data_IF_436517732315
#
_entry.id   IF_436517732315
#
_cell.length_a   1.000
_cell.length_b   1.000
_cell.length_c   1.000
_cell.angle_alpha   90.00
_cell.angle_beta   90.00
_cell.angle_gamma   90.00
#
_symmetry.space_group_name_H-M   'P 1'
#
loop_
_entity.id
_entity.type
_entity.pdbx_description
1 polymer ?
#
# COMPACT_ATOMS: atom_id res chain seq x y z
N UNK A 1 12.20 32.57 -0.03
CA UNK A 1 12.62 31.28 -0.58
C UNK A 1 12.59 30.26 0.24
N UNK A 2 11.20 29.52 0.29
CA UNK A 2 11.11 28.05 1.11
C UNK A 2 11.85 26.88 0.86
N UNK A 3 12.74 26.30 1.55
CA UNK A 3 14.19 25.62 1.54
C UNK A 3 13.25 24.23 1.79
N UNK A 4 13.11 23.52 0.93
CA UNK A 4 12.62 22.02 1.44
C UNK A 4 14.08 21.56 1.87
N UNK A 5 13.99 21.21 2.83
CA UNK A 5 14.77 20.32 3.57
C UNK A 5 13.87 19.01 4.34
N UNK A 6 14.17 18.01 4.08
CA UNK A 6 14.45 16.76 4.26
C UNK A 6 14.32 16.64 5.95
N UNK A 7 13.51 16.51 6.83
CA UNK A 7 13.95 16.29 8.26
C UNK A 7 13.40 14.50 8.70
N UNK A 8 14.34 13.89 8.71
CA UNK A 8 14.00 12.70 9.34
C UNK A 8 13.80 12.49 10.86
N UNK A 9 12.96 12.91 11.88
CA UNK A 9 13.67 12.60 12.87
C UNK A 9 12.64 11.06 13.25
N UNK A 10 14.23 10.22 13.54
CA UNK A 10 14.02 9.01 14.22
C UNK A 10 14.25 9.39 15.89
N UNK A 11 13.37 8.72 16.54
CA UNK A 11 13.52 8.73 17.63
C UNK A 11 14.38 7.79 18.37
N UNK A 12 15.80 7.63 18.35
CA UNK A 12 16.96 7.00 18.54
C UNK A 12 16.71 6.06 19.58
N UNK A 13 15.51 4.56 19.63
CA UNK A 13 15.87 3.57 20.64
C UNK A 13 17.24 2.64 20.62
N UNK A 14 18.12 2.77 21.80
CA UNK A 14 19.54 1.86 21.35
C UNK A 14 18.94 0.64 21.24
N UNK A 15 20.44 0.02 20.84
CA UNK A 15 20.35 -0.83 20.14
C UNK A 15 20.26 -2.43 20.79
N UNK A 16 19.92 -3.36 19.55
CA UNK A 16 20.30 -5.00 19.99
C UNK A 16 21.06 -5.62 18.45
N UNK A 17 22.08 -5.83 18.49
CA UNK A 17 22.69 -6.31 17.20
C UNK A 17 22.00 -7.25 16.95
N UNK A 18 22.04 -7.83 15.36
CA UNK A 18 21.80 -8.67 14.62
C UNK A 18 22.10 -9.12 13.32
N UNK A 19 23.16 -9.63 12.92
CA UNK A 19 24.53 -9.89 11.64
C UNK A 19 23.73 -10.07 10.71
N UNK A 20 24.12 -9.30 9.78
CA UNK A 20 23.50 -9.46 8.17
C UNK A 20 23.68 -10.52 7.38
N UNK A 21 22.61 -10.96 6.88
CA UNK A 21 22.89 -12.23 5.90
C UNK A 21 22.75 -11.37 4.22
N UNK A 22 23.66 -11.05 3.70
CA UNK A 22 23.12 -10.59 2.61
C UNK A 22 22.33 -10.56 1.33
N UNK A 23 21.26 -9.69 1.06
CA UNK A 23 20.45 -10.02 0.14
C UNK A 23 20.27 -9.53 -0.94
N UNK A 24 20.48 -10.06 -1.78
CA UNK A 24 20.93 -9.60 -3.19
C UNK A 24 19.90 -8.48 -3.73
N UNK A 25 20.17 -7.29 -3.87
CA UNK A 25 19.37 -6.26 -4.27
C UNK A 25 19.10 -6.20 -5.74
N UNK A 26 18.08 -7.18 -6.26
CA UNK A 26 17.34 -6.86 -7.97
C UNK A 26 17.17 -6.00 -7.66
N UNK A 27 17.03 -4.63 -7.67
CA UNK A 27 16.36 -3.02 -7.02
C UNK A 27 16.11 -2.61 -8.56
N UNK A 28 14.50 -3.12 -9.16
CA UNK A 28 13.93 -2.78 -10.26
C UNK A 28 13.05 -1.34 -9.90
N UNK A 29 13.16 -0.21 -10.52
CA UNK A 29 12.14 0.88 -10.02
C UNK A 29 11.10 0.37 -10.24
N UNK A 30 10.12 0.24 -8.95
CA UNK A 30 8.40 0.41 -9.27
C UNK A 30 7.92 1.48 -10.08
N UNK A 31 7.24 1.21 -11.12
CA UNK A 31 6.48 2.18 -12.10
C UNK A 31 5.29 2.78 -10.85
N UNK A 32 4.91 3.53 -11.54
CA UNK A 32 3.79 4.05 -10.91
C UNK A 32 2.38 5.00 -11.85
N UNK A 33 1.40 4.26 -11.67
CA UNK A 33 0.04 4.72 -12.93
C UNK A 33 -0.77 5.28 -11.99
N UNK A 34 -1.02 6.46 -12.48
CA UNK A 34 -1.97 7.55 -11.89
C UNK A 34 -3.07 7.40 -12.85
N UNK A 35 -4.36 6.55 -12.86
CA UNK A 35 -5.19 6.22 -13.59
C UNK A 35 -5.11 5.55 -14.92
N UNK A 36 -6.36 5.00 -14.87
CA UNK A 36 -6.45 3.83 -16.31
C UNK A 36 -5.71 3.92 -17.42
N UNK A 37 -5.41 5.21 -17.83
CA UNK A 37 -4.79 6.15 -19.00
C UNK A 37 -3.11 5.88 -19.48
N UNK A 38 -2.67 5.44 -18.32
CA UNK A 38 -1.07 5.46 -17.74
C UNK A 38 -0.78 4.15 -17.79
N UNK A 39 -1.75 3.11 -18.03
CA UNK A 39 -1.38 1.41 -17.81
C UNK A 39 -0.89 1.17 -19.32
N UNK A 40 -0.09 0.59 -19.31
CA UNK A 40 0.12 0.24 -20.84
C UNK A 40 -0.24 -1.15 -21.64
N UNK A 41 -1.20 -0.53 -22.59
CA UNK A 41 -1.79 -1.38 -23.34
C UNK A 41 -1.44 -2.90 -23.34
N UNK A 42 -0.48 -2.96 -23.30
CA UNK A 42 -0.26 -4.52 -23.46
C UNK A 42 0.02 -5.58 -22.61
N UNK A 43 -0.88 -5.10 -21.51
CA UNK A 43 -0.65 -5.73 -20.02
C UNK A 43 -1.88 -7.08 -20.67
N UNK A 44 -3.23 -6.29 -21.07
CA UNK A 44 -4.55 -6.82 -21.36
C UNK A 44 -4.32 -7.65 -22.39
N UNK A 45 -3.57 -7.67 -23.25
CA UNK A 45 -3.17 -7.77 -24.92
C UNK A 45 -3.30 -9.78 -24.67
N UNK A 46 -4.02 -10.59 -25.67
CA UNK A 46 -3.95 -12.12 -25.37
C UNK A 46 -2.49 -12.69 -25.24
N UNK A 47 -1.24 -11.90 -25.65
CA UNK A 47 0.37 -12.74 -25.39
C UNK A 47 0.75 -11.59 -24.25
N UNK A 48 0.18 -10.79 -23.89
CA UNK A 48 0.38 -9.68 -23.07
C UNK A 48 1.24 -10.13 -21.87
N UNK A 49 2.45 -9.48 -20.92
CA UNK A 49 2.66 -10.56 -19.68
C UNK A 49 1.52 -10.98 -18.56
N UNK A 50 0.54 -9.88 -18.97
CA UNK A 50 -0.47 -9.70 -17.63
C UNK A 50 0.22 -9.62 -16.23
N UNK A 51 -0.47 -9.51 -15.10
CA UNK A 51 -0.47 -9.28 -14.01
C UNK A 51 -1.04 -10.04 -12.65
N UNK A 52 -0.05 -10.33 -11.82
CA UNK A 52 -0.92 -10.89 -10.57
C UNK A 52 -0.95 -9.27 -9.58
N UNK A 53 -2.66 -9.13 -9.43
CA UNK A 53 -2.78 -8.09 -8.28
C UNK A 53 -2.97 -8.00 -7.05
N UNK A 54 -3.18 -6.88 -6.14
CA UNK A 54 -3.16 -7.23 -5.20
C UNK A 54 -4.08 -5.66 -4.82
N UNK A 55 -5.25 -5.78 -4.00
CA UNK A 55 -5.92 -4.50 -4.03
C UNK A 55 -6.14 -4.15 -2.88
N UNK A 56 -5.65 -2.77 -2.33
CA UNK A 56 -6.05 -2.18 -1.11
C UNK A 56 -6.14 -0.76 -0.48
N UNK A 57 -6.02 -0.27 0.23
CA UNK A 57 -5.56 1.30 0.88
C UNK A 57 -4.28 1.20 1.23
N UNK A 58 -3.54 0.05 1.31
CA UNK A 58 -2.18 -0.05 2.31
C UNK A 58 -1.60 1.16 2.74
N UNK A 59 -2.80 1.84 3.83
CA UNK A 59 -1.91 2.73 4.11
C UNK A 59 -1.48 2.76 5.47
N UNK A 60 -0.09 3.20 5.78
CA UNK A 60 1.16 2.69 6.24
C UNK A 60 2.12 1.58 5.96
N UNK A 61 1.35 0.43 4.88
CA UNK A 61 2.10 -0.38 4.14
C UNK A 61 2.45 -1.12 5.53
N UNK A 62 1.69 -1.69 6.61
CA UNK A 62 2.29 -2.30 7.55
C UNK A 62 2.52 -4.01 7.47
N UNK A 63 2.80 -4.86 8.46
CA UNK A 63 3.32 -5.71 7.99
C UNK A 63 2.06 -6.62 7.89
N UNK A 64 0.95 -6.11 7.90
CA UNK A 64 -0.17 -7.20 7.37
C UNK A 64 -0.28 -6.97 5.55
N UNK A 65 0.02 -5.79 5.22
CA UNK A 65 0.41 -5.30 3.72
C UNK A 65 1.08 -6.58 3.43
N UNK A 66 2.76 -5.77 3.86
CA UNK A 66 3.99 -6.62 3.12
C UNK A 66 3.56 -8.28 3.25
N UNK A 67 2.49 -8.98 4.50
CA UNK A 67 2.56 -10.42 3.59
C UNK A 67 1.70 -10.38 2.80
N UNK A 68 0.25 -9.80 2.09
CA UNK A 68 -0.60 -9.90 1.11
C UNK A 68 0.73 -8.98 -0.54
N UNK A 69 1.43 -8.26 -0.05
CA UNK A 69 1.99 -8.42 -1.34
C UNK A 69 3.79 -8.60 -1.44
N UNK A 70 3.96 -9.22 -0.98
CA UNK A 70 5.00 -10.51 -0.94
C UNK A 70 4.52 -11.63 -1.32
N UNK A 71 3.12 -12.06 -1.38
CA UNK A 71 2.67 -13.50 -1.24
C UNK A 71 2.22 -13.25 -3.33
N UNK A 72 1.65 -11.95 -3.11
CA UNK A 72 1.45 -11.52 -4.99
C UNK A 72 2.74 -11.20 -5.80
N UNK A 73 3.79 -10.84 -4.82
CA UNK A 73 5.02 -10.87 -6.14
C UNK A 73 5.36 -12.66 -6.09
N UNK A 74 5.78 -13.24 -5.11
CA UNK A 74 5.89 -14.73 -5.02
C UNK A 74 4.86 -15.25 -6.44
N UNK A 75 3.64 -15.30 -6.24
CA UNK A 75 2.45 -15.61 -7.04
C UNK A 75 3.09 -15.40 -8.59
N UNK A 76 3.57 -13.98 -9.09
CA UNK A 76 4.15 -13.33 -9.90
C UNK A 76 5.25 -14.40 -10.60
N UNK A 77 6.14 -14.73 -9.68
CA UNK A 77 7.37 -15.62 -9.96
C UNK A 77 6.91 -16.87 -10.30
N UNK A 78 5.80 -17.41 -9.60
CA UNK A 78 5.06 -18.98 -9.88
C UNK A 78 4.87 -19.03 -11.24
N UNK A 79 3.68 -18.23 -11.06
CA UNK A 79 2.92 -17.97 -13.04
C UNK A 79 3.81 -18.24 -13.93
N UNK A 80 4.96 -17.30 -13.81
CA UNK A 80 6.16 -17.52 -14.99
C UNK A 80 7.13 -18.24 -15.02
N UNK A 81 7.02 -19.19 -14.04
CA UNK A 81 7.96 -20.38 -13.92
C UNK A 81 6.76 -21.90 -14.48
N UNK A 82 5.95 -21.38 -14.23
CA UNK A 82 4.66 -22.48 -14.87
C UNK A 82 4.52 -21.91 -16.30
N UNK A 83 4.88 -21.19 -16.64
CA UNK A 83 4.76 -20.40 -18.70
C UNK A 83 5.90 -20.23 -19.45
N UNK A 84 6.68 -20.68 -19.07
CA UNK A 84 8.42 -20.18 -19.27
C UNK A 84 8.50 -19.58 -21.07
N UNK A 85 7.45 -19.84 -21.27
CA UNK A 85 7.25 -19.34 -23.44
C UNK A 85 6.33 -18.13 -22.84
N UNK A 86 6.06 -17.37 -22.09
CA UNK A 86 5.78 -15.78 -21.72
C UNK A 86 6.44 -15.39 -21.02
N UNK A 87 6.74 -14.24 -21.09
CA UNK A 87 6.72 -13.18 -19.97
C UNK A 87 5.65 -13.35 -18.74
N UNK A 88 6.86 -13.51 -17.40
CA UNK A 88 6.14 -13.24 -16.26
C UNK A 88 5.57 -12.41 -15.96
N UNK A 89 4.32 -12.23 -15.87
CA UNK A 89 3.09 -11.34 -15.17
C UNK A 89 4.11 -10.28 -14.05
N UNK A 90 3.46 -9.29 -14.15
CA UNK A 90 3.64 -8.15 -13.32
C UNK A 90 3.15 -8.13 -11.99
N UNK A 91 3.73 -7.99 -10.37
CA UNK A 91 3.16 -8.01 -9.39
C UNK A 91 2.88 -6.47 -9.22
N UNK A 92 1.37 -6.67 -8.95
CA UNK A 92 0.74 -4.83 -9.67
C UNK A 92 -0.10 -4.60 -7.97
N UNK A 93 0.27 -3.06 -7.28
CA UNK A 93 -0.75 -3.34 -6.35
C UNK A 93 -1.38 -2.13 -7.00
N UNK A 94 -3.14 -2.11 -6.61
CA UNK A 94 -4.09 -1.09 -6.93
C UNK A 94 -4.43 -0.34 -5.73
N UNK A 95 -4.29 0.78 -5.90
CA UNK A 95 -4.38 1.37 -4.49
C UNK A 95 -5.09 2.89 -4.87
N UNK A 96 -5.45 3.61 -3.65
CA UNK A 96 -6.41 4.59 -3.62
C UNK A 96 -6.20 5.99 -3.58
N UNK A 97 -6.58 6.99 -4.22
CA UNK A 97 -6.31 8.31 -3.59
C UNK A 97 -7.28 9.61 -4.18
N UNK A 98 -7.89 10.35 -3.76
CA UNK A 98 -8.00 9.90 -2.06
C UNK A 98 -8.41 8.78 -1.74
N UNK A 99 -8.07 8.52 0.14
CA UNK A 99 -8.62 7.51 0.92
C UNK A 99 -10.18 7.33 0.55
N UNK A 100 -10.73 6.40 0.25
CA UNK A 100 -12.30 5.85 0.62
C UNK A 100 -13.28 6.80 1.30
N UNK A 101 -12.84 6.53 2.51
CA UNK A 101 -13.81 6.92 3.76
C UNK A 101 -13.75 8.57 3.98
N UNK A 102 -12.96 9.09 3.23
CA UNK A 102 -12.70 10.66 3.24
C UNK A 102 -14.03 11.07 2.22
N UNK A 103 -13.62 10.53 0.94
CA UNK A 103 -14.99 10.54 -0.29
C UNK A 103 -16.14 10.11 0.35
N UNK A 104 -16.24 9.20 0.88
CA UNK A 104 -18.05 8.54 1.26
C UNK A 104 -17.92 9.75 2.57
N UNK A 105 -17.17 9.71 3.59
CA UNK A 105 -17.57 10.63 4.79
C UNK A 105 -16.56 11.91 4.70
N UNK A 106 -16.80 12.91 4.09
CA UNK A 106 -16.04 14.36 4.02
C UNK A 106 -15.28 14.98 5.25
N UNK A 107 -16.25 14.81 6.40
CA UNK A 107 -16.59 15.10 7.67
C UNK A 107 -15.74 14.27 8.86
N UNK A 108 -15.55 13.21 8.26
CA UNK A 108 -14.41 12.28 9.66
C UNK A 108 -13.11 12.98 9.46
N UNK A 109 -12.58 13.02 11.08
CA UNK A 109 -11.63 12.83 10.78
C UNK A 109 -10.56 12.03 10.65
N UNK A 110 -10.14 11.25 9.75
CA UNK A 110 -8.82 9.98 9.32
C UNK A 110 -7.52 10.47 9.27
N UNK A 111 -7.06 10.23 10.33
CA UNK A 111 -5.38 10.83 10.65
C UNK A 111 -4.36 9.93 9.49
N UNK A 112 -4.28 9.95 8.19
CA UNK A 112 -3.32 9.43 7.71
C UNK A 112 -2.62 8.54 8.09
N UNK A 113 -2.04 7.34 7.98
CA UNK A 113 -0.81 6.50 8.80
C UNK A 113 0.78 7.10 7.24
N UNK A 114 0.07 7.47 6.54
CA UNK A 114 1.53 8.04 5.65
C UNK A 114 0.43 8.89 4.41
N UNK A 115 1.01 9.98 3.88
CA UNK A 115 1.20 10.31 3.04
C UNK A 115 0.93 9.20 1.77
N UNK A 116 0.35 10.01 0.72
CA UNK A 116 0.34 9.16 -0.49
C UNK A 116 2.21 8.75 -1.03
N UNK A 117 2.54 10.15 -1.11
CA UNK A 117 4.04 10.12 -1.75
C UNK A 117 4.96 9.29 -1.00
N UNK A 118 4.66 9.06 0.68
CA UNK A 118 5.12 8.22 1.49
C UNK A 118 4.76 6.83 1.33
N UNK A 119 3.36 6.60 1.33
CA UNK A 119 2.79 5.15 0.68
C UNK A 119 3.33 4.63 -0.35
N UNK A 120 4.12 5.22 -1.94
CA UNK A 120 4.40 5.06 -2.79
C UNK A 120 5.81 4.46 -2.99
N UNK A 121 6.45 5.23 -1.81
CA UNK A 121 7.83 5.38 -1.69
C UNK A 121 8.27 3.39 -0.83
N UNK A 122 7.14 3.31 0.17
CA UNK A 122 7.02 2.14 0.74
C UNK A 122 6.16 1.03 0.60
N UNK A 123 5.64 0.62 -0.69
CA UNK A 123 5.27 0.17 -1.49
C UNK A 123 6.62 -0.16 -2.55
N UNK A 124 7.28 0.80 -2.95
CA UNK A 124 8.84 0.09 -3.91
C UNK A 124 9.52 -0.75 -2.88
N UNK A 125 9.25 -0.71 -1.82
CA UNK A 125 10.30 -1.75 -1.33
C UNK A 125 9.85 -3.24 -0.84
N UNK A 126 8.70 -3.08 -1.55
CA UNK A 126 7.77 -4.63 -1.53
C UNK A 126 8.03 -6.08 -2.85
N UNK A 127 8.87 -5.43 -3.76
CA UNK A 127 9.29 -6.04 -4.56
C UNK A 127 8.18 -6.30 -5.81
N UNK A 128 7.09 -5.35 -5.76
CA UNK A 128 6.73 -4.83 -6.90
C UNK A 128 7.06 -4.45 -7.93
N UNK A 129 6.33 -4.95 -9.05
CA UNK A 129 6.81 -4.26 -10.47
C UNK A 129 6.03 -3.01 -10.71
N UNK A 130 4.81 -2.93 -10.65
CA UNK A 130 4.20 -1.37 -10.10
C UNK A 130 3.18 -0.90 -9.43
N UNK A 131 2.24 0.09 -8.98
CA UNK A 131 1.79 0.50 -8.59
C UNK A 131 0.51 1.24 -9.45
N UNK A 132 -0.72 0.66 -9.65
CA UNK A 132 -1.88 1.67 -9.95
C UNK A 132 -2.72 2.65 -9.10
N UNK A 133 -2.73 3.66 -9.11
CA UNK A 133 -3.28 4.82 -7.93
C UNK A 133 -4.75 5.23 -9.03
N UNK A 134 -5.65 4.38 -7.99
CA UNK A 134 -7.16 4.63 -8.97
C UNK A 134 -7.51 6.01 -8.06
N UNK A 135 -8.13 6.85 -9.05
CA UNK A 135 -8.44 8.44 -8.50
C UNK A 135 -9.97 7.97 -7.64
N UNK A 136 -9.95 7.65 -6.80
CA UNK A 136 -11.28 7.38 -6.27
C UNK A 136 -12.23 8.42 -5.93
N UNK A 137 -13.56 8.43 -6.80
CA UNK A 137 -14.61 9.20 -6.48
C UNK A 137 -15.82 8.42 -5.75
N UNK A 138 -17.02 9.13 -5.64
CA UNK A 138 -18.42 8.64 -5.60
C UNK A 138 -18.76 7.98 -6.96
N UNK A 139 -18.50 8.30 -7.74
CA UNK A 139 -18.98 7.74 -9.01
C UNK A 139 -17.48 6.33 -9.49
N UNK A 140 -16.91 6.60 -9.67
CA UNK A 140 -16.03 5.07 -9.25
C UNK A 140 -16.55 4.26 -7.99
N UNK A 141 -16.85 4.57 -6.81
CA UNK A 141 -17.85 4.02 -5.87
C UNK A 141 -19.14 3.05 -6.30
N UNK A 142 -19.41 3.48 -7.55
CA UNK A 142 -20.68 3.04 -7.97
C UNK A 142 -20.23 1.33 -8.96
N UNK A 143 -19.91 1.18 -9.05
CA UNK A 143 -19.53 0.16 -9.52
C UNK A 143 -19.61 -1.58 -8.66
N UNK A 144 -20.84 -2.21 -9.73
CA UNK A 144 -20.53 -3.43 -8.76
C UNK A 144 -19.16 -4.38 -8.72
N UNK A 145 -19.16 -5.44 -7.67
CA UNK A 145 -18.63 -6.27 -7.65
C UNK A 145 -17.35 -7.06 -8.96
N UNK A 146 -18.50 -7.65 -10.03
CA UNK A 146 -18.38 -8.00 -11.20
C UNK A 146 -17.39 -6.81 -11.86
N UNK A 147 -18.27 -5.71 -11.87
CA UNK A 147 -17.86 -4.67 -12.68
C UNK A 147 -16.63 -4.22 -12.68
N UNK A 148 -15.98 -4.15 -11.10
CA UNK A 148 -14.77 -4.06 -10.72
C UNK A 148 -13.37 -4.57 -11.45
N UNK A 149 -13.87 -5.90 -10.82
CA UNK A 149 -12.97 -7.19 -11.57
C UNK A 149 -12.82 -7.02 -13.02
N UNK A 150 -13.78 -7.20 -13.07
CA UNK A 150 -13.54 -7.63 -14.89
C UNK A 150 -13.33 -6.68 -15.95
N UNK A 151 -13.69 -5.01 -15.76
CA UNK A 151 -12.87 -3.73 -16.02
C UNK A 151 -11.50 -3.47 -15.41
N UNK A 152 -11.34 -3.56 -14.60
CA UNK A 152 -10.37 -2.66 -13.91
C UNK A 152 -8.76 -3.83 -13.67
N UNK A 153 -9.50 -5.11 -13.19
CA UNK A 153 -8.28 -6.40 -12.85
C UNK A 153 -8.17 -6.97 -14.15
N UNK A 154 -9.61 -7.26 -14.81
CA UNK A 154 -9.11 -8.38 -16.33
C UNK A 154 -8.73 -7.64 -16.87
N UNK A 155 -9.83 -6.59 -18.00
CA UNK A 155 -9.60 -5.91 -19.15
C UNK A 155 -8.30 -4.84 -19.19
N UNK A 156 -8.21 -4.23 -17.93
CA UNK A 156 -6.90 -3.45 -17.76
C UNK A 156 -5.59 -3.77 -17.18
N UNK A 157 -5.57 -4.31 -16.66
CA UNK A 157 -4.75 -4.86 -15.96
C UNK A 157 -3.74 -6.31 -16.39
N UNK A 158 -4.95 -7.36 -17.19
CA UNK A 158 -4.76 -8.56 -18.02
C UNK A 158 -4.37 -9.50 -16.54
N UNK A 159 -4.77 -9.40 -15.22
CA UNK A 159 -5.05 -9.95 -13.89
C UNK A 159 -5.11 -11.56 -14.38
N UNK A 160 -4.08 -12.12 -14.20
CA UNK A 160 -4.03 -13.89 -13.86
C UNK A 160 -4.41 -14.15 -13.19
N UNK A 161 -3.77 -13.72 -12.01
CA UNK A 161 -4.22 -13.94 -10.89
C UNK A 161 -4.73 -12.50 -9.83
N UNK A 162 -5.28 -12.57 -8.34
CA UNK A 162 -5.31 -11.45 -7.67
C UNK A 162 -4.78 -12.54 -6.10
N UNK A 163 -4.82 -11.36 -5.63
CA UNK A 163 -4.08 -11.99 -3.86
C UNK A 163 -4.33 -10.67 -3.15
N UNK A 164 -4.92 -10.69 -2.12
CA UNK A 164 -5.88 -10.14 -1.35
C UNK A 164 -6.31 -10.68 0.02
N UNK A 165 -6.28 -9.83 1.22
CA UNK A 165 -6.23 -10.08 2.51
C UNK A 165 -8.22 -11.08 2.67
N UNK A 166 -7.95 -11.43 3.84
CA UNK A 166 -9.11 -11.95 3.95
C UNK A 166 -10.27 -10.97 4.70
N UNK A 167 -10.40 -9.75 4.77
CA UNK A 167 -10.88 -8.64 4.89
C UNK A 167 -11.67 -7.61 3.46
N UNK A 168 -11.11 -8.33 2.69
CA UNK A 168 -11.14 -7.83 1.67
C UNK A 168 -12.83 -7.04 1.42
N UNK A 169 -13.01 -6.04 0.68
CA UNK A 169 -14.29 -5.84 0.57
C UNK A 169 -13.97 -4.31 -0.55
N UNK A 170 -15.28 -4.79 -1.70
CA UNK A 170 -14.75 -4.17 -2.78
C UNK A 170 -16.48 -3.98 -3.04
N UNK A 171 -16.30 -3.22 -4.44
CA UNK A 171 -17.75 -2.80 -5.25
C UNK A 171 -18.60 -1.77 -4.30
N UNK A 172 -19.86 -1.70 -5.07
CA UNK A 172 -20.50 -0.57 -4.19
C UNK A 172 -20.99 -0.97 -2.93
N UNK A 173 -21.02 0.20 -2.15
CA UNK A 173 -21.09 -0.30 -1.12
C UNK A 173 -20.62 -1.59 0.09
N UNK A 174 -19.19 -2.02 -0.45
CA UNK A 174 -18.54 -3.21 -0.21
C UNK A 174 -19.30 -4.78 0.13
N UNK A 175 -20.09 -4.78 -1.10
CA UNK A 175 -21.31 -5.83 -1.55
C UNK A 175 -20.56 -6.74 -1.63
N UNK A 176 -19.19 -6.91 -2.64
CA UNK A 176 -18.14 -8.10 -2.65
C UNK A 176 -17.33 -8.19 -1.66
N UNK A 177 -16.87 -9.53 -1.09
CA UNK A 177 -16.23 -9.72 -0.40
C UNK A 177 -14.94 -10.46 -0.62
N UNK A 178 -14.07 -11.51 0.03
CA UNK A 178 -13.58 -12.83 -0.60
C UNK A 178 -14.04 -13.97 -1.26
N UNK A 179 -14.90 -14.36 -0.83
CA UNK A 179 -16.58 -15.31 -1.26
C UNK A 179 -16.71 -14.81 -2.69
N UNK A 180 -17.15 -13.53 -3.10
CA UNK A 180 -17.47 -12.71 -4.12
C UNK A 180 -16.31 -13.40 -5.08
N UNK A 181 -15.11 -12.76 -4.75
CA UNK A 181 -14.22 -12.71 -5.51
C UNK A 181 -13.76 -13.88 -6.26
N UNK A 182 -13.86 -14.88 -5.00
CA UNK A 182 -13.56 -16.51 -5.57
C UNK A 182 -15.17 -16.64 -6.44
N UNK A 183 -15.72 -16.20 -6.30
CA UNK A 183 -17.11 -16.55 -7.22
C UNK A 183 -16.74 -16.09 -8.75
N UNK A 184 -16.09 -15.18 -8.80
CA UNK A 184 -15.85 -14.30 -9.84
C UNK A 184 -14.99 -14.93 -11.00
N UNK A 185 -13.79 -15.10 -9.75
CA UNK A 185 -12.06 -15.77 -10.15
C UNK A 185 -12.79 -17.37 -11.19
N UNK A 186 -14.00 -18.25 -10.12
CA UNK A 186 -14.15 -19.51 -10.76
C UNK A 186 -14.80 -19.40 -12.31
N UNK A 187 -16.05 -18.23 -12.48
CA UNK A 187 -16.46 -17.72 -13.42
C UNK A 187 -15.75 -17.32 -14.63
N UNK A 188 -14.40 -16.28 -14.56
CA UNK A 188 -14.44 -15.54 -15.59
C UNK A 188 -12.35 -16.82 -15.70
N UNK A 189 -12.74 -17.48 -15.00
CA UNK A 189 -10.74 -17.83 -15.12
C UNK A 189 -9.64 -17.79 -14.74
N UNK A 190 -10.11 -16.09 -13.74
CA UNK A 190 -9.34 -15.58 -13.06
C UNK A 190 -8.98 -16.19 -11.90
N UNK A 191 -7.57 -16.66 -11.22
CA UNK A 191 -6.84 -17.11 -10.23
C UNK A 191 -7.33 -16.35 -8.69
N UNK A 192 -7.22 -16.80 -7.49
CA UNK A 192 -7.88 -16.25 -6.57
C UNK A 192 -7.09 -16.84 -5.52
N UNK A 193 -6.02 -15.79 -4.62
CA UNK A 193 -5.43 -16.81 -3.42
C UNK A 193 -5.83 -15.27 -2.42
N UNK A 194 -6.22 -15.90 -1.39
CA UNK A 194 -6.80 -15.41 -0.20
C UNK A 194 -5.89 -15.45 0.89
N UNK A 195 -4.75 -14.40 1.36
CA UNK A 195 -3.70 -14.20 2.28
C UNK A 195 -4.51 -14.19 3.56
N UNK A 196 -4.41 -15.15 4.47
CA UNK A 196 -5.09 -15.20 6.02
C UNK A 196 -4.27 -14.10 6.67
N UNK A 197 -4.84 -13.21 8.05
CA UNK A 197 -4.43 -12.49 8.64
C UNK A 197 -2.96 -12.84 9.17
N UNK A 198 -2.38 -12.29 9.03
CA UNK A 198 -0.83 -12.16 9.98
C UNK A 198 -1.10 -11.50 11.33
N UNK A 199 -1.27 -12.45 12.70
CA UNK A 199 -1.25 -11.98 13.43
C UNK A 199 -0.26 -11.14 14.38
N UNK A 200 -0.21 -10.49 15.64
CA UNK A 200 1.00 -9.91 16.12
C UNK A 200 1.41 -11.52 17.19
N UNK A 201 1.94 -11.37 17.85
CA UNK A 201 2.53 -12.16 18.96
C UNK A 201 1.09 -12.38 20.41
N UNK A 202 0.61 -11.22 20.02
CA UNK A 202 -0.90 -10.24 21.66
C UNK A 202 -1.56 -11.37 20.38
N UNK A 203 -1.87 -12.01 19.36
CA UNK A 203 -2.91 -12.20 18.28
C UNK A 203 -3.74 -11.36 18.50
N UNK A 204 -3.42 -10.08 18.29
CA UNK A 204 -3.85 -8.93 16.74
C UNK A 204 -4.09 -9.67 16.06
N UNK A 205 -4.58 -8.56 14.84
CA UNK A 205 -4.34 -8.61 13.56
C UNK A 205 -3.86 -7.18 13.32
N UNK A 206 -2.59 -7.33 12.61
CA UNK A 206 -2.03 -5.80 12.08
C UNK A 206 -3.27 -4.99 11.37
N UNK A 207 -3.48 -3.66 11.56
CA UNK A 207 -4.36 -3.09 10.86
C UNK A 207 -3.90 -1.55 10.93
N UNK A 208 -4.17 -0.99 9.91
CA UNK A 208 -3.97 0.44 9.84
C UNK A 208 -4.71 0.99 10.95
N UNK A 209 -5.71 0.72 11.15
CA UNK A 209 -6.59 1.34 12.40
C UNK A 209 -5.86 1.34 14.01
N UNK A 210 -5.37 -0.22 13.92
CA UNK A 210 -4.11 -0.29 15.33
C UNK A 210 -3.08 0.21 15.40
N UNK A 211 -2.32 0.99 13.96
CA UNK A 211 -1.50 1.76 14.07
C UNK A 211 -1.89 3.39 14.54
N UNK A 212 -2.93 3.78 14.06
CA UNK A 212 -3.30 4.99 13.77
C UNK A 212 -3.72 5.04 15.90
N UNK A 213 -4.43 3.87 16.19
CA UNK A 213 -4.99 3.89 18.12
C UNK A 213 -3.65 4.08 18.72
N UNK A 214 -1.99 3.55 18.02
CA UNK A 214 -1.19 3.76 19.35
C UNK A 214 -0.26 4.86 18.88
N UNK A 215 -0.67 5.86 17.77
CA UNK A 215 -0.01 6.81 17.49
C UNK A 215 -1.10 8.08 18.13
N UNK A 216 -2.39 7.91 18.53
CA UNK A 216 -3.24 8.76 19.22
C UNK A 216 -2.94 8.36 20.93
N UNK A 217 -2.59 6.85 21.18
CA UNK A 217 -2.19 7.00 22.55
C UNK A 217 -0.90 7.49 22.81
N UNK A 218 -0.03 7.66 21.87
CA UNK A 218 1.40 8.15 21.80
C UNK A 218 2.53 7.19 22.24
N UNK A 219 2.02 5.82 21.69
CA UNK A 219 2.86 4.67 21.65
C UNK A 219 3.41 4.55 20.30
N UNK A 220 4.54 5.38 20.08
CA UNK A 220 5.15 5.15 18.65
C UNK A 220 6.20 3.67 18.58
N UNK A 221 6.73 3.42 19.94
CA UNK A 221 6.86 1.98 19.37
C UNK A 221 5.75 1.04 19.42
N UNK A 222 5.05 0.81 19.84
CA UNK A 222 4.19 -0.08 19.67
C UNK A 222 3.88 0.30 17.77
N UNK A 223 3.36 1.33 17.90
CA UNK A 223 3.21 1.79 15.98
C UNK A 223 4.15 1.15 15.56
N UNK A 224 5.40 1.73 15.57
CA UNK A 224 6.58 0.66 14.84
C UNK A 224 6.57 -0.79 15.05
N UNK A 225 6.27 -1.45 15.77
CA UNK A 225 5.82 -3.17 15.84
C UNK A 225 4.98 -3.57 14.63
N UNK A 226 3.94 -3.17 14.26
CA UNK A 226 2.89 -3.15 13.36
C UNK A 226 3.79 -2.79 12.13
N UNK A 227 4.13 -1.43 11.93
CA UNK A 227 4.89 -1.18 10.31
C UNK A 227 5.84 -2.20 10.34
N UNK A 228 6.26 -2.39 11.20
CA UNK A 228 8.47 -2.94 11.33
C UNK A 228 9.28 -2.32 10.70
N UNK A 229 8.69 -0.92 10.87
CA UNK A 229 9.98 0.42 11.19
C UNK A 229 9.19 1.58 11.75
N UNK A 230 10.17 2.33 12.31
CA UNK A 230 9.36 3.80 12.78
C UNK A 230 8.42 4.70 12.18
N UNK A 231 7.27 5.25 12.68
CA UNK A 231 6.62 5.75 11.99
C UNK A 231 7.47 6.81 11.71
N UNK A 232 7.30 7.81 10.52
CA UNK A 232 7.98 8.78 9.91
C UNK A 232 6.44 9.98 9.34
N UNK A 233 7.00 11.14 9.90
CA UNK A 233 6.29 12.50 9.02
C UNK A 233 7.31 12.86 7.77
N UNK A 234 6.29 13.57 7.21
CA UNK A 234 7.11 14.73 6.28
C UNK A 234 6.67 15.29 6.23
N UNK A 235 7.42 16.88 6.35
CA UNK A 235 6.88 17.92 6.26
C UNK A 235 7.80 19.61 5.83
N UNK A 236 7.06 20.85 5.83
CA UNK A 236 7.86 21.57 5.14
C UNK A 236 8.21 22.57 7.02
N UNK A 237 9.94 22.52 6.64
CA UNK A 237 10.27 23.55 8.20
C UNK A 237 9.78 24.46 8.14
N UNK A 238 8.76 25.27 8.74
CA UNK A 238 8.36 26.31 8.99
C UNK A 238 9.43 27.37 10.54
N UNK A 239 8.90 28.75 10.44
CA UNK A 239 9.38 29.61 11.42
C UNK A 239 8.71 28.81 12.46
N UNK A 240 8.72 28.60 13.84
CA UNK A 240 8.00 28.49 15.11
C UNK A 240 9.02 29.03 16.13
N UNK A 241 8.48 29.16 17.62
CA UNK A 241 8.93 30.03 18.67
C UNK A 241 10.15 30.03 18.76
N UNK A 242 11.15 29.58 17.98
CA UNK A 242 12.62 29.58 18.15
C UNK A 242 13.16 29.01 19.48
N UNK A 243 12.44 28.82 20.19
CA UNK A 243 12.87 28.53 22.04
C UNK A 243 14.14 27.84 22.08
N UNK A 244 14.58 26.78 21.13
CA UNK A 244 15.08 25.56 20.87
C UNK A 244 16.85 26.75 21.21
N UNK A 245 16.37 27.98 20.59
CA UNK A 245 18.01 28.83 20.45
C UNK A 245 18.25 29.30 21.62
N UNK A 246 17.35 29.37 22.76
CA UNK A 246 17.22 30.03 24.22
C UNK A 246 18.10 29.05 25.11
N UNK A 247 17.89 27.66 24.59
CA UNK A 247 18.79 26.52 24.97
C UNK A 247 19.91 25.92 24.44
N UNK A 248 20.46 26.56 23.40
CA UNK A 248 21.16 25.88 22.55
C UNK A 248 21.19 24.43 21.81
N UNK A 249 19.84 24.13 21.44
CA UNK A 249 19.23 23.24 21.07
C UNK A 249 18.89 23.63 19.86
N UNK A 250 18.99 23.13 18.51
CA UNK A 250 18.78 23.66 17.34
C UNK A 250 17.02 22.76 17.35
N UNK A 251 16.06 23.50 16.70
CA UNK A 251 14.69 23.12 17.01
C UNK A 251 14.07 23.18 15.47
N UNK A 252 13.42 22.39 14.67
CA UNK A 252 12.60 22.54 12.98
C UNK A 252 11.01 22.59 13.80
N UNK A 253 9.95 23.30 13.10
CA UNK A 253 9.08 22.81 13.25
C UNK A 253 8.50 22.52 12.06
N UNK A 254 7.63 22.06 11.96
CA UNK A 254 6.97 21.31 10.92
C UNK A 254 5.40 22.10 10.65
N UNK A 255 5.27 22.44 9.60
CA UNK A 255 3.84 22.51 9.22
C UNK A 255 2.47 21.83 9.74
N UNK A 256 1.63 22.00 10.43
CA UNK A 256 0.81 21.01 10.94
C UNK A 256 0.22 20.39 9.31
N UNK A 257 -0.04 21.00 8.19
CA UNK A 257 -0.85 21.48 7.16
C UNK A 257 -0.44 20.40 6.41
N UNK A 258 1.23 20.02 5.92
CA UNK A 258 1.74 19.15 5.39
C UNK A 258 2.35 17.53 6.24
N UNK A 259 2.21 17.56 7.46
CA UNK A 259 2.78 16.62 8.13
C UNK A 259 1.87 15.56 8.01
N UNK A 260 2.45 14.50 7.21
CA UNK A 260 1.55 13.47 7.61
C UNK A 260 2.30 12.10 6.78
#
# INVERSE_FOLDING_TARGET
MAVTAEVTATVAAAAASTESVAAEESGGTVEVWYGPEQVPSALGAPDGPGTVVSVGVFDGVHRGHRAVLARAVECARQVGLAHPERPRPLAVAVTFDPHPILIHRPHTHLPMVTSLADRLELLATTGLDAVLVIHYTLDFAQQSPYGFVRRWLEELLGARAVVVGDDVRFGRGNSGDAATLEQIGRADGLEVEIVHDVLAPSGRRWSSTWVRELIEAGDVAGAAQVLGRPHRLRGTVVHGLRRGRELGFPTANLQAATAG
#
